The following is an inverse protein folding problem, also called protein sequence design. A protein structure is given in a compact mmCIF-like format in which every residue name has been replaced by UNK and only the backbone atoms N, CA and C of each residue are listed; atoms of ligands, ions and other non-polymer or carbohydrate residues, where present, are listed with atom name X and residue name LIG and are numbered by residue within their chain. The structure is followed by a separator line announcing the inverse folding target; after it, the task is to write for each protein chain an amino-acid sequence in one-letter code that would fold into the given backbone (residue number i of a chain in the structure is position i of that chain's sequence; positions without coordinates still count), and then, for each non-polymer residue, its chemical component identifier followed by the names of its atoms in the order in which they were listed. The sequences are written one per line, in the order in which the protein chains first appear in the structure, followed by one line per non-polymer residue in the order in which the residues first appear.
data_IF_469207596973
#
_entry.id   IF_469207596973
#
_cell.length_a   1.000
_cell.length_b   1.000
_cell.length_c   1.000
_cell.angle_alpha   90.00
_cell.angle_beta   90.00
_cell.angle_gamma   90.00
#
_symmetry.space_group_name_H-M   'P 1'
#
loop_
_entity.id
_entity.type
_entity.pdbx_description
1 polymer ?
#
# COMPACT_ATOMS: atom_id res chain seq x y z
N UNK A 1 7.26 -11.72 -8.53
CA UNK A 1 6.97 -11.96 -7.20
C UNK A 1 5.42 -10.92 -6.77
N UNK A 2 4.37 -11.63 -6.45
CA UNK A 2 3.40 -10.68 -5.92
C UNK A 2 3.64 -9.64 -4.20
N UNK A 3 3.41 -9.03 -3.58
CA UNK A 3 3.46 -8.56 -2.30
C UNK A 3 2.29 -8.36 -2.24
N UNK A 4 1.75 -8.44 -0.59
CA UNK A 4 0.49 -7.95 -0.39
C UNK A 4 0.79 -6.85 0.70
N UNK A 5 0.39 -5.68 0.94
CA UNK A 5 0.21 -4.67 1.74
C UNK A 5 -1.09 -4.18 2.20
N UNK A 6 -1.45 -4.73 3.62
CA UNK A 6 -2.70 -3.44 3.85
C UNK A 6 -2.27 -2.29 4.65
N UNK A 7 -2.96 -1.03 4.08
CA UNK A 7 -3.54 -0.02 4.42
C UNK A 7 -4.46 0.49 5.53
N UNK A 8 -4.36 0.56 6.26
CA UNK A 8 -5.52 0.86 7.21
C UNK A 8 -5.80 2.71 7.26
N UNK A 9 -6.45 2.96 7.01
CA UNK A 9 -6.83 4.52 6.78
C UNK A 9 -6.93 5.50 8.37
N UNK A 10 -5.92 5.83 8.58
CA UNK A 10 -6.83 6.66 10.14
C UNK A 10 -7.28 8.03 9.91
N UNK A 11 -7.21 8.86 8.75
CA UNK A 11 -7.79 10.12 8.64
C UNK A 11 -8.49 9.73 7.25
N UNK A 12 -9.55 10.82 7.10
CA UNK A 12 -10.28 10.76 6.35
C UNK A 12 -9.84 10.75 4.71
N UNK A 13 -8.96 11.43 4.36
CA UNK A 13 -8.45 12.23 3.33
C UNK A 13 -6.63 12.06 3.23
N UNK A 14 -6.93 10.84 2.70
CA UNK A 14 -5.71 10.91 1.76
C UNK A 14 -5.46 10.05 0.50
N UNK A 15 -7.07 9.28 -0.07
CA UNK A 15 -6.92 8.55 -1.03
C UNK A 15 -6.08 9.45 -2.17
N UNK A 16 -6.85 10.05 -2.50
CA UNK A 16 -6.22 10.54 -4.10
C UNK A 16 -4.36 10.61 -4.20
N UNK A 17 -3.94 11.00 -3.23
CA UNK A 17 -2.15 10.80 -3.60
C UNK A 17 -2.20 9.36 -3.22
N UNK A 18 -2.40 8.70 -2.51
CA UNK A 18 -2.19 7.21 -2.76
C UNK A 18 -2.98 6.36 -3.62
N UNK A 19 -3.46 7.05 -4.16
CA UNK A 19 -4.35 6.13 -5.53
C UNK A 19 -3.06 7.29 -6.38
N UNK A 20 -2.97 7.97 -6.65
CA UNK A 20 -1.98 8.66 -7.56
C UNK A 20 -0.29 7.86 -7.76
N UNK A 21 -0.08 7.81 -6.50
CA UNK A 21 1.59 7.12 -6.50
C UNK A 21 1.10 5.65 -6.49
N UNK A 22 0.24 4.98 -6.36
CA UNK A 22 -0.03 4.17 -6.64
C UNK A 22 -0.25 3.05 -8.11
N UNK A 23 -1.13 4.04 -9.03
CA UNK A 23 -0.81 3.82 -10.16
C UNK A 23 0.35 4.72 -10.88
N UNK A 24 1.10 4.89 -10.61
CA UNK A 24 2.06 5.09 -10.79
C UNK A 24 3.14 4.68 -10.63
N UNK A 25 2.71 3.61 -9.71
CA UNK A 25 3.76 2.40 -9.55
C UNK A 25 3.04 1.12 -10.48
N UNK A 26 2.17 1.16 -11.05
CA UNK A 26 1.48 0.01 -11.58
C UNK A 26 0.77 -0.76 -11.09
N UNK A 27 0.49 -0.29 -9.54
CA UNK A 27 -0.10 -1.18 -8.32
C UNK A 27 -1.76 -1.33 -8.89
N UNK A 28 -2.48 -2.34 -8.59
CA UNK A 28 -3.83 -2.55 -8.37
C UNK A 28 -4.42 -2.49 -6.74
N UNK A 29 -5.30 -1.64 -7.17
CA UNK A 29 -5.44 -1.30 -6.04
C UNK A 29 -7.10 -2.06 -5.46
N UNK A 30 -7.11 -3.25 -5.00
CA UNK A 30 -7.99 -3.62 -5.14
C UNK A 30 -9.65 -3.77 -4.10
N UNK A 31 -10.09 -2.89 -3.90
CA UNK A 31 -10.52 -2.29 -2.37
C UNK A 31 -11.80 -3.35 -2.27
N UNK A 32 -11.31 -4.12 -1.26
CA UNK A 32 -13.06 -4.81 -0.80
C UNK A 32 -13.44 -4.04 0.25
N UNK A 33 -14.18 -3.49 0.32
CA UNK A 33 -14.76 -2.31 1.18
C UNK A 33 -15.58 -3.28 2.74
N UNK A 34 -14.77 -3.19 3.55
CA UNK A 34 -15.24 -2.46 4.64
C UNK A 34 -14.68 -1.09 5.61
N UNK A 35 -15.06 -0.76 5.37
CA UNK A 35 -14.98 0.25 6.59
C UNK A 35 -13.41 0.98 7.01
N UNK A 36 -12.30 0.17 6.67
CA UNK A 36 -11.24 1.03 7.03
C UNK A 36 -9.71 0.46 6.40
N UNK A 37 -10.10 -0.66 6.08
CA UNK A 37 -8.59 -1.70 5.66
C UNK A 37 -8.73 -1.84 3.97
N UNK A 38 -7.57 -1.37 3.57
CA UNK A 38 -7.29 -1.60 1.93
C UNK A 38 -6.14 -2.36 1.55
N UNK A 39 -6.32 -3.79 1.00
CA UNK A 39 -5.11 -4.41 0.37
C UNK A 39 -4.60 -4.05 -0.50
N UNK A 40 -3.67 -3.93 -1.30
CA UNK A 40 -2.29 -3.89 -2.24
C UNK A 40 -1.91 -4.67 -2.64
N UNK A 41 -1.88 -4.83 -3.92
CA UNK A 41 -1.29 -6.02 -4.73
C UNK A 41 -0.16 -5.10 -5.54
N UNK A 42 1.42 -5.73 -5.02
CA UNK A 42 2.38 -4.95 -5.77
C UNK A 42 3.03 -6.33 -6.68
N UNK A 43 2.90 -6.06 -8.40
CA UNK A 43 3.91 -7.33 -8.66
C UNK A 43 5.08 -6.09 -8.96
N UNK A 44 6.40 -7.06 -8.38
CA UNK A 44 7.60 -6.52 -8.60
C UNK A 44 9.13 -6.93 -7.83
N UNK A 45 10.10 -6.99 -7.86
CA UNK A 45 11.16 -7.35 -7.33
C UNK A 45 11.34 -6.79 -5.66
N UNK A 46 11.75 -7.26 -4.67
CA UNK A 46 11.91 -8.26 -2.85
C UNK A 46 11.73 -6.28 -2.56
N UNK A 47 13.23 -5.24 -3.64
CA UNK A 47 13.98 -4.39 -3.90
C UNK A 47 12.74 -2.79 -3.42
N UNK A 48 11.95 -3.09 -4.23
CA UNK A 48 10.55 -2.06 -4.74
C UNK A 48 9.61 -2.36 -3.80
N UNK A 49 9.46 -3.36 -3.00
CA UNK A 49 8.61 -3.62 -2.47
C UNK A 49 9.13 -2.81 -0.92
N UNK A 50 10.10 -3.02 -0.63
CA UNK A 50 10.60 -2.66 0.84
C UNK A 50 10.88 -1.05 0.70
N UNK A 51 11.11 -0.83 -0.95
CA UNK A 51 11.61 0.88 -0.46
C UNK A 51 9.87 1.63 -0.44
N UNK A 52 8.96 0.93 -1.16
CA UNK A 52 7.41 1.64 -1.14
C UNK A 52 6.75 1.13 -0.13
N UNK A 53 7.62 0.09 0.98
CA UNK A 53 7.19 -0.33 2.30
C UNK A 53 7.64 1.06 3.16
N UNK A 54 9.04 1.35 2.52
CA UNK A 54 9.49 2.39 3.59
C UNK A 54 8.88 4.09 3.54
N UNK A 55 8.77 4.47 1.85
CA UNK A 55 8.03 5.57 1.33
C UNK A 55 6.71 5.65 2.46
N UNK A 56 5.39 4.88 2.58
CA UNK A 56 4.37 4.55 2.87
C UNK A 56 4.40 4.70 4.17
N UNK A 57 5.55 4.03 5.26
CA UNK A 57 5.50 4.17 6.49
C UNK A 57 6.60 5.66 6.96
N UNK A 58 6.86 6.23 5.94
CA UNK A 58 7.68 7.96 6.65
C UNK A 58 6.71 8.77 7.55
N UNK A 59 7.50 8.97 7.89
CA UNK A 59 6.58 10.03 9.38
C UNK A 59 5.42 10.93 8.79
N UNK A 60 5.66 11.25 7.56
CA UNK A 60 4.87 12.20 6.54
C UNK A 60 3.03 11.10 6.19
N UNK A 61 3.49 10.02 6.04
CA UNK A 61 2.47 9.34 5.82
C UNK A 61 1.52 8.25 6.49
N UNK A 62 2.38 8.25 7.70
CA UNK A 62 2.08 7.17 8.93
C UNK A 62 1.37 8.08 9.67
N UNK A 63 0.98 9.24 9.99
CA UNK A 63 -0.20 9.96 10.40
C UNK A 63 -1.45 10.04 9.50
N UNK A 64 -1.17 9.17 8.50
CA UNK A 64 -2.55 8.97 7.87
C UNK A 64 -2.93 7.68 7.40
N UNK A 65 -1.65 6.45 7.65
CA UNK A 65 -2.54 5.20 7.42
C UNK A 65 -1.26 4.25 8.01
N UNK A 66 -1.80 3.77 8.84
CA UNK A 66 -1.15 1.85 9.33
C UNK A 66 -0.75 0.91 7.80
N UNK A 67 0.68 0.73 7.99
CA UNK A 67 1.40 -0.19 6.65
C UNK A 67 1.25 -1.46 7.58
N UNK A 68 0.66 -2.16 6.82
CA UNK A 68 1.07 -3.86 6.97
C UNK A 68 1.24 -4.60 6.14
N UNK A 69 2.26 -5.36 6.73
CA UNK A 69 2.93 -6.06 5.76
C UNK A 69 2.12 -7.70 5.58
N UNK A 70 1.58 -8.07 4.87
CA UNK A 70 0.88 -8.86 4.44
C UNK A 70 1.74 -10.43 3.66
N UNK A 71 3.03 -10.45 3.77
CA UNK A 71 3.71 -11.60 2.84
C UNK A 71 3.88 -11.53 1.39
N UNK A 72 4.36 -12.54 0.68
CA UNK A 72 4.63 -12.22 -0.60
C UNK A 72 4.41 -13.74 -1.65
N UNK A 73 3.54 -13.49 -2.32
CA UNK A 73 3.10 -15.07 -2.96
C UNK A 73 4.42 -15.03 -4.57
N UNK A 74 5.34 -16.14 -4.09
CA UNK A 74 6.30 -16.59 -5.23
C UNK A 74 5.67 -17.91 -6.03
N UNK A 75 5.75 -17.78 -7.51
CA UNK A 75 5.38 -18.39 -8.81
C UNK A 75 7.27 -18.81 -9.40
#
# INVERSE_FOLDING_TARGET
MIFFLAIQTNKQKPESEILKLLTGLGMTLTTKSKDTLKVLSFEGTTADFFWLKHHLESDKFNEYFSVIDMGKLIY
#
